data_IF_116073904275
#
_entry.id   IF_116073904275
#
_cell.length_a   1.000
_cell.length_b   1.000
_cell.length_c   1.000
_cell.angle_alpha   90.00
_cell.angle_beta   90.00
_cell.angle_gamma   90.00
#
_symmetry.space_group_name_H-M   'P 1'
#
loop_
_entity.id
_entity.type
_entity.pdbx_description
1 polymer ?
#
# COMPACT_ATOMS: atom_id res chain seq x y z
N UNK A 1 -47.74 19.86 -54.55
CA UNK A 1 -47.00 20.04 -54.90
C UNK A 1 -46.30 21.15 -54.00
N UNK A 2 -45.17 20.47 -52.66
CA UNK A 2 -44.69 21.47 -51.44
C UNK A 2 -45.40 21.80 -50.37
N UNK A 3 -45.40 20.94 -48.95
CA UNK A 3 -45.27 21.96 -48.20
C UNK A 3 -44.31 20.54 -47.43
N UNK A 4 -43.06 20.61 -47.97
CA UNK A 4 -42.10 19.72 -47.24
C UNK A 4 -41.40 20.60 -46.25
N UNK A 5 -42.01 20.74 -44.47
CA UNK A 5 -40.98 21.46 -43.17
C UNK A 5 -42.25 21.62 -42.42
N UNK A 6 -41.34 21.01 -40.92
CA UNK A 6 -42.32 21.40 -39.93
C UNK A 6 -42.83 19.54 -39.45
N UNK A 7 -41.83 18.89 -39.42
CA UNK A 7 -42.08 17.46 -38.41
C UNK A 7 -41.26 17.34 -37.98
N UNK A 8 -39.68 17.88 -38.15
CA UNK A 8 -38.31 17.38 -37.33
C UNK A 8 -38.44 17.95 -36.08
N UNK A 9 -39.12 19.06 -35.63
CA UNK A 9 -38.64 20.02 -34.49
C UNK A 9 -39.19 19.90 -33.35
N UNK A 10 -40.63 18.12 -32.99
CA UNK A 10 -41.20 18.22 -32.10
C UNK A 10 -40.87 16.65 -31.27
N UNK A 11 -39.40 16.15 -31.62
CA UNK A 11 -38.96 15.31 -30.70
C UNK A 11 -37.65 15.67 -30.02
N UNK A 12 -37.28 16.70 -30.54
CA UNK A 12 -36.03 16.90 -29.70
C UNK A 12 -36.30 17.93 -28.35
N UNK A 13 -37.47 18.13 -27.93
CA UNK A 13 -37.65 19.06 -26.90
C UNK A 13 -38.43 18.65 -25.63
N UNK A 14 -38.80 17.12 -25.69
CA UNK A 14 -39.72 16.04 -24.28
C UNK A 14 -38.24 15.36 -23.78
N UNK A 15 -36.95 16.22 -23.63
CA UNK A 15 -35.85 15.03 -22.69
C UNK A 15 -35.58 16.23 -22.41
N UNK A 16 -36.02 16.80 -21.67
CA UNK A 16 -35.81 18.47 -20.03
C UNK A 16 -36.86 18.21 -19.48
N UNK A 17 -37.85 17.64 -19.00
CA UNK A 17 -38.95 17.59 -18.23
C UNK A 17 -39.13 16.08 -17.38
N UNK A 18 -38.31 15.16 -17.49
CA UNK A 18 -38.50 13.82 -16.13
C UNK A 18 -38.04 15.00 -14.99
N UNK A 19 -39.17 15.14 -14.44
CA UNK A 19 -39.04 15.67 -13.17
C UNK A 19 -37.93 14.58 -12.02
N UNK A 20 -36.58 14.76 -11.32
CA UNK A 20 -36.08 13.97 -10.70
C UNK A 20 -36.87 13.30 -9.43
N UNK A 21 -37.49 12.39 -9.94
CA UNK A 21 -37.51 11.18 -8.42
C UNK A 21 -36.17 11.34 -8.22
N UNK A 22 -36.18 11.76 -6.61
CA UNK A 22 -35.47 12.18 -5.76
C UNK A 22 -34.54 10.08 -5.87
N UNK A 23 -33.53 9.58 -6.50
CA UNK A 23 -33.34 8.71 -6.23
C UNK A 23 -32.60 8.18 -4.43
N UNK A 24 -32.83 7.34 -4.29
CA UNK A 24 -32.89 6.95 -2.73
C UNK A 24 -31.67 7.35 -2.34
N UNK A 25 -31.51 8.14 -1.62
CA UNK A 25 -29.98 8.46 -1.45
C UNK A 25 -29.40 7.73 0.25
N UNK A 26 -28.47 7.65 -0.16
CA UNK A 26 -27.90 6.75 1.24
C UNK A 26 -27.51 7.67 2.61
N UNK A 27 -27.78 7.57 3.66
CA UNK A 27 -28.37 8.87 4.62
C UNK A 27 -27.24 9.33 5.27
N UNK A 28 -25.76 8.89 5.23
CA UNK A 28 -24.22 9.05 4.80
C UNK A 28 -24.02 9.59 3.21
N UNK A 29 -23.74 10.89 3.40
CA UNK A 29 -23.31 11.81 2.19
C UNK A 29 -22.13 10.98 1.69
N UNK A 30 -21.65 9.70 1.47
CA UNK A 30 -20.47 9.31 1.04
C UNK A 30 -20.80 8.30 -0.16
N UNK A 31 -21.48 8.38 -1.41
CA UNK A 31 -21.70 7.95 -2.97
C UNK A 31 -20.78 7.96 -3.30
N UNK A 32 -19.85 6.97 -4.12
CA UNK A 32 -18.40 7.22 -5.03
C UNK A 32 -19.57 7.63 -6.13
N UNK A 33 -18.69 8.60 -7.14
CA UNK A 33 -19.20 8.88 -8.32
C UNK A 33 -18.71 7.80 -9.45
N UNK A 34 -17.75 7.55 -8.72
CA UNK A 34 -17.16 6.02 -9.62
C UNK A 34 -18.13 4.67 -9.98
N UNK A 35 -19.22 4.51 -9.23
CA UNK A 35 -20.40 3.73 -9.15
C UNK A 35 -21.76 4.17 -9.05
N UNK A 36 -22.31 5.21 -9.19
CA UNK A 36 -23.19 6.19 -8.91
C UNK A 36 -23.82 5.60 -10.29
N UNK A 37 -23.66 5.07 -11.49
CA UNK A 37 -24.27 4.65 -12.95
C UNK A 37 -24.52 3.34 -12.67
N UNK A 38 -23.11 2.32 -11.82
CA UNK A 38 -23.71 0.96 -11.55
C UNK A 38 -25.12 1.00 -11.21
N UNK A 39 -25.62 -0.25 -11.43
CA UNK A 39 -26.78 -1.46 -11.00
C UNK A 39 -27.09 -2.19 -10.95
N UNK A 40 -27.11 -2.90 -9.63
CA UNK A 40 -27.08 -4.36 -9.73
C UNK A 40 -28.63 -4.74 -9.45
N UNK A 41 -29.35 -5.55 -10.28
CA UNK A 41 -30.54 -5.50 -10.78
C UNK A 41 -30.79 -7.30 -10.70
N UNK A 42 -30.26 -8.17 -9.57
CA UNK A 42 -30.25 -9.11 -9.24
C UNK A 42 -30.89 -9.60 -8.44
N UNK A 43 -32.40 -10.52 -7.89
CA UNK A 43 -32.65 -11.51 -6.31
C UNK A 43 -31.54 -11.43 -5.83
N UNK A 44 -32.21 -11.38 -4.54
CA UNK A 44 -31.50 -11.83 -3.24
C UNK A 44 -31.01 -13.28 -3.29
N UNK A 45 -31.94 -14.10 -3.56
CA UNK A 45 -31.56 -15.47 -4.32
C UNK A 45 -30.23 -16.06 -5.13
N UNK A 46 -30.18 -14.93 -6.19
CA UNK A 46 -29.20 -14.90 -6.94
C UNK A 46 -27.79 -14.76 -6.18
N UNK A 47 -28.09 -13.74 -5.74
CA UNK A 47 -26.86 -13.00 -4.69
C UNK A 47 -26.14 -14.26 -4.33
N UNK A 48 -27.01 -14.73 -3.35
CA UNK A 48 -26.83 -15.79 -2.39
C UNK A 48 -26.04 -17.35 -2.83
N UNK A 49 -26.49 -17.26 -3.94
CA UNK A 49 -25.89 -18.86 -5.34
C UNK A 49 -24.71 -18.31 -5.87
N UNK A 50 -24.45 -16.71 -5.57
CA UNK A 50 -22.93 -16.35 -6.36
C UNK A 50 -22.00 -16.21 -4.86
N UNK A 51 -22.37 -16.59 -3.71
CA UNK A 51 -21.61 -16.18 -2.48
C UNK A 51 -20.30 -17.50 -2.72
N UNK A 52 -20.50 -18.24 -3.07
CA UNK A 52 -19.76 -19.41 -2.91
C UNK A 52 -18.59 -19.38 -4.14
N UNK A 53 -18.84 -18.80 -5.46
CA UNK A 53 -18.04 -18.36 -6.31
C UNK A 53 -17.12 -17.67 -6.22
N UNK A 54 -16.96 -16.43 -5.25
CA UNK A 54 -16.64 -15.56 -5.07
C UNK A 54 -16.57 -14.52 -5.57
N UNK A 55 -17.63 -14.42 -6.66
CA UNK A 55 -17.67 -13.37 -7.62
C UNK A 55 -19.02 -12.03 -6.92
N UNK A 56 -19.22 -12.73 -5.68
CA UNK A 56 -19.98 -12.00 -4.73
C UNK A 56 -19.68 -11.94 -3.23
N UNK A 57 -19.72 -10.97 -2.73
CA UNK A 57 -19.19 -10.71 -1.31
C UNK A 57 -20.58 -9.87 -0.78
N UNK A 58 -21.16 -10.59 0.70
CA UNK A 58 -21.78 -9.74 1.10
C UNK A 58 -21.66 -9.58 3.34
N UNK A 59 -22.05 -8.47 3.30
CA UNK A 59 -21.92 -8.30 4.82
C UNK A 59 -22.84 -7.33 5.76
N UNK A 60 -22.42 -7.34 6.69
CA UNK A 60 -23.69 -6.07 7.68
C UNK A 60 -23.01 -4.96 7.29
N UNK A 61 -24.27 -3.89 7.69
CA UNK A 61 -23.45 -2.16 7.65
C UNK A 61 -23.21 -1.91 8.93
N UNK A 62 -23.13 -2.51 10.18
CA UNK A 62 -22.59 -2.38 11.15
C UNK A 62 -22.74 -0.84 11.81
N UNK A 63 -22.56 0.07 11.94
CA UNK A 63 -22.65 1.60 12.57
C UNK A 63 -23.21 2.13 11.83
N UNK A 64 -23.42 1.88 10.49
CA UNK A 64 -24.19 2.67 9.32
C UNK A 64 -25.67 1.73 8.96
N UNK A 65 -25.70 0.31 9.84
CA UNK A 65 -26.99 -0.34 10.09
C UNK A 65 -27.88 0.49 10.53
N UNK A 66 -29.54 0.72 9.74
CA UNK A 66 -30.76 1.38 10.30
C UNK A 66 -32.01 0.22 10.02
N UNK A 67 -32.08 -0.46 11.45
CA UNK A 67 -33.03 -1.26 11.64
C UNK A 67 -34.19 -1.09 10.55
N UNK A 68 -34.50 -2.49 9.92
CA UNK A 68 -35.78 -2.57 9.03
C UNK A 68 -35.69 -1.49 8.06
N UNK A 69 -34.73 -1.17 7.45
CA UNK A 69 -34.23 0.04 6.26
C UNK A 69 -32.49 -0.80 5.33
N UNK A 70 -31.74 -0.32 6.02
CA UNK A 70 -30.64 -0.33 5.77
C UNK A 70 -29.54 -1.27 6.20
N UNK A 71 -29.59 -2.82 6.08
CA UNK A 71 -29.06 -3.91 7.12
C UNK A 71 -27.21 -4.55 6.57
N UNK A 72 -27.42 -4.29 5.44
CA UNK A 72 -26.77 -5.16 4.77
C UNK A 72 -26.09 -4.45 3.37
N UNK A 73 -25.35 -4.78 3.08
CA UNK A 73 -23.85 -4.58 1.75
C UNK A 73 -23.84 -5.86 0.78
N UNK A 74 -23.74 -5.61 -0.58
CA UNK A 74 -23.35 -6.69 -1.24
C UNK A 74 -21.93 -5.61 -2.66
N UNK A 75 -20.91 -6.73 -2.56
CA UNK A 75 -19.96 -5.99 -3.28
C UNK A 75 -19.60 -7.08 -4.50
N UNK A 76 -20.01 -6.33 -5.90
CA UNK A 76 -19.85 -7.09 -7.09
C UNK A 76 -18.81 -7.19 -7.77
N UNK A 77 -17.92 -8.12 -7.97
CA UNK A 77 -16.63 -8.85 -8.65
C UNK A 77 -16.84 -8.68 -9.88
N UNK A 78 -17.47 -9.06 -10.43
CA UNK A 78 -18.14 -8.98 -11.88
C UNK A 78 -18.86 -8.32 -12.92
N UNK A 79 -19.21 -6.95 -11.85
CA UNK A 79 -19.61 -5.78 -12.12
C UNK A 79 -19.44 -4.95 -13.44
N UNK A 80 -20.04 -4.82 -14.30
CA UNK A 80 -19.53 -4.21 -15.67
C UNK A 80 -19.09 -3.04 -15.96
N UNK A 81 -19.69 -2.70 -14.52
CA UNK A 81 -19.44 -0.70 -14.59
C UNK A 81 -18.01 -0.65 -14.36
N UNK A 82 -17.56 -1.80 -13.38
CA UNK A 82 -15.90 -1.40 -12.86
C UNK A 82 -14.97 -2.14 -13.95
N UNK A 83 -13.60 -0.62 -14.29
CA UNK A 83 -13.37 -1.35 -15.18
C UNK A 83 -11.74 -1.46 -14.83
N UNK A 84 -11.76 -1.78 -13.59
CA UNK A 84 -10.33 -1.95 -12.88
C UNK A 84 -10.64 -3.81 -12.39
N UNK A 85 -10.30 -4.58 -12.94
CA UNK A 85 -10.12 -5.95 -13.08
C UNK A 85 -9.89 -6.97 -11.29
N UNK A 86 -9.52 -5.71 -10.80
CA UNK A 86 -9.48 -6.36 -9.10
C UNK A 86 -10.25 -5.34 -7.77
N UNK A 87 -10.76 -5.11 -8.25
CA UNK A 87 -12.33 -3.98 -7.80
C UNK A 87 -13.72 -4.31 -8.01
N UNK A 88 -14.08 -3.86 -6.69
CA UNK A 88 -15.69 -4.52 -6.88
C UNK A 88 -16.59 -3.13 -6.53
N UNK A 89 -17.64 -3.22 -7.34
CA UNK A 89 -19.08 -2.21 -7.07
C UNK A 89 -19.81 -2.92 -5.88
N UNK A 90 -20.08 -1.99 -5.22
CA UNK A 90 -20.96 -2.22 -3.55
C UNK A 90 -21.93 -1.67 -3.68
N UNK A 91 -22.70 -2.26 -2.87
CA UNK A 91 -24.38 -1.84 -3.01
C UNK A 91 -24.57 -2.28 -2.05
N UNK A 92 -26.11 -1.26 -1.21
CA UNK A 92 -26.80 -1.56 -0.01
C UNK A 92 -28.10 -1.78 -0.57
N UNK A 93 -28.47 -2.75 0.11
CA UNK A 93 -29.84 -2.90 -0.03
C UNK A 93 -30.57 -2.46 1.09
N UNK A 94 -31.66 -1.73 0.12
CA UNK A 94 -33.20 -0.93 0.67
C UNK A 94 -34.20 -1.97 0.93
N UNK A 95 -33.98 -2.18 2.04
CA UNK A 95 -35.12 -3.45 2.53
C UNK A 95 -37.01 -2.89 1.74
N UNK A 96 -36.75 -1.54 2.29
CA UNK A 96 -38.32 -1.00 2.17
C UNK A 96 -38.54 -0.48 0.57
N UNK A 97 -37.43 -0.47 0.08
CA UNK A 97 -37.87 -0.10 -1.90
C UNK A 97 -37.58 -1.83 -2.72
N UNK A 98 -36.94 -2.62 -1.75
CA UNK A 98 -36.59 -4.07 -2.18
C UNK A 98 -35.32 -3.81 -3.30
N UNK A 99 -34.39 -2.71 -3.03
CA UNK A 99 -33.16 -2.14 -4.27
C UNK A 99 -32.51 -2.10 -3.72
N UNK A 100 -31.48 -2.32 -4.89
CA UNK A 100 -29.69 -2.03 -4.64
C UNK A 100 -29.19 -0.46 -5.07
N UNK A 101 -28.64 0.31 -3.59
CA UNK A 101 -28.43 1.45 -3.88
C UNK A 101 -26.74 1.41 -3.72
N UNK A 102 -26.39 2.32 -5.22
CA UNK A 102 -24.44 1.98 -5.37
C UNK A 102 -24.18 3.06 -4.25
N UNK A 103 -23.23 2.49 -3.67
CA UNK A 103 -22.60 2.83 -2.70
C UNK A 103 -20.94 3.47 -2.53
N UNK A 104 -20.13 2.65 -3.16
CA UNK A 104 -18.85 2.82 -3.58
C UNK A 104 -18.09 1.73 -4.18
N UNK A 105 -16.79 1.85 -4.48
CA UNK A 105 -15.57 0.60 -5.02
C UNK A 105 -15.27 -0.12 -3.20
N UNK A 106 -15.08 -1.32 -3.52
CA UNK A 106 -14.75 -2.14 -2.52
C UNK A 106 -13.56 -1.35 -1.84
N UNK A 107 -12.55 -1.39 -2.26
CA UNK A 107 -11.19 -0.45 -2.07
C UNK A 107 -11.50 0.77 -1.45
N UNK A 108 -12.18 1.77 -2.26
CA UNK A 108 -12.97 3.63 -1.55
C UNK A 108 -13.41 2.88 0.34
N UNK A 109 -14.46 1.91 0.26
CA UNK A 109 -15.00 1.57 1.46
C UNK A 109 -14.52 0.62 2.55
N UNK A 110 -13.13 0.49 1.82
CA UNK A 110 -12.04 -0.57 2.99
C UNK A 110 -12.76 -1.52 3.43
N UNK A 111 -13.94 -2.40 2.93
CA UNK A 111 -14.51 -3.54 2.92
C UNK A 111 -13.55 -5.25 2.37
N UNK A 112 -13.08 -5.53 3.22
CA UNK A 112 -11.69 -6.71 2.88
C UNK A 112 -12.70 -8.04 2.21
N UNK A 113 -11.55 -8.19 0.98
CA UNK A 113 -11.70 -9.23 0.11
C UNK A 113 -11.40 -11.18 0.65
N UNK A 114 -12.46 -12.17 0.51
CA UNK A 114 -12.00 -13.56 1.36
C UNK A 114 -10.98 -14.32 0.00
N UNK A 115 -10.37 -14.43 0.28
CA UNK A 115 -9.05 -15.34 0.09
C UNK A 115 -9.20 -17.08 0.31
N UNK A 116 -8.92 -17.96 -0.65
CA UNK A 116 -9.31 -19.19 -1.29
C UNK A 116 -9.39 -20.13 0.26
N UNK A 117 -8.66 -20.09 0.92
CA UNK A 117 -8.49 -20.85 2.23
C UNK A 117 -9.14 -20.65 3.64
N UNK A 118 -10.43 -19.94 3.31
CA UNK A 118 -11.70 -20.26 4.18
C UNK A 118 -10.99 -20.06 5.97
N UNK A 119 -10.01 -18.97 5.72
CA UNK A 119 -9.76 -18.37 7.26
C UNK A 119 -9.74 -16.73 7.14
N UNK A 120 -10.75 -16.33 8.18
CA UNK A 120 -11.08 -14.92 8.04
C UNK A 120 -9.42 -14.20 8.76
N UNK A 121 -8.77 -14.29 7.27
CA UNK A 121 -7.57 -12.98 8.00
C UNK A 121 -7.46 -12.06 7.14
N UNK A 122 -7.69 -10.75 7.62
CA UNK A 122 -7.68 -9.71 7.11
C UNK A 122 -6.21 -9.71 6.01
N UNK A 123 -6.11 -9.85 4.74
CA UNK A 123 -5.27 -9.17 4.11
C UNK A 123 -5.17 -7.73 3.81
N UNK A 124 -4.78 -7.32 4.74
CA UNK A 124 -4.59 -5.89 4.61
C UNK A 124 -3.48 -5.67 3.54
N UNK A 125 -3.58 -5.04 2.58
CA UNK A 125 -2.76 -4.82 1.29
C UNK A 125 -1.52 -4.54 1.68
N UNK A 126 -0.25 -4.88 1.27
CA UNK A 126 1.09 -4.57 1.76
C UNK A 126 1.30 -3.43 0.40
N UNK A 127 1.73 -2.55 0.53
CA UNK A 127 2.11 -1.11 -0.06
C UNK A 127 3.59 -0.52 -0.49
N UNK A 128 4.33 -0.58 -1.17
CA UNK A 128 5.47 0.22 -1.52
C UNK A 128 5.40 1.37 -1.24
N UNK A 129 6.97 1.43 -0.25
CA UNK A 129 7.07 2.80 0.18
C UNK A 129 8.66 3.14 -0.21
N UNK A 130 8.70 4.65 -0.78
CA UNK A 130 7.73 5.59 -1.17
C UNK A 130 7.17 5.26 -2.28
N UNK A 131 5.92 5.51 -2.62
CA UNK A 131 5.03 5.27 -3.64
C UNK A 131 5.49 5.92 -4.80
N UNK A 132 6.14 6.42 -5.39
CA UNK A 132 6.96 7.28 -6.17
C UNK A 132 8.38 7.57 -5.87
N UNK A 133 9.05 7.71 -6.97
CA UNK A 133 10.32 7.94 -6.92
C UNK A 133 10.86 9.32 -6.13
N UNK A 134 11.50 9.15 -5.30
CA UNK A 134 12.27 10.63 -4.64
C UNK A 134 13.76 11.17 -5.61
N UNK A 135 13.40 12.74 -5.62
CA UNK A 135 14.26 13.27 -6.56
C UNK A 135 15.00 13.98 -5.30
N UNK A 136 15.22 14.22 -4.06
CA UNK A 136 16.03 14.96 -3.25
C UNK A 136 16.03 14.32 -2.33
N UNK A 137 16.70 14.58 -0.91
CA UNK A 137 16.95 14.51 0.60
C UNK A 137 15.57 14.31 1.28
N UNK A 138 14.81 15.74 0.98
CA UNK A 138 13.48 15.96 1.02
C UNK A 138 12.46 15.53 -0.02
N UNK A 139 11.61 15.19 -0.22
CA UNK A 139 10.49 15.30 -0.96
C UNK A 139 9.17 15.25 -0.54
N UNK A 140 8.18 15.52 -0.87
CA UNK A 140 6.90 15.58 -0.95
C UNK A 140 5.86 15.03 -2.21
N UNK A 141 5.06 14.28 -1.70
CA UNK A 141 4.05 13.75 -2.81
C UNK A 141 2.76 14.06 -2.07
N UNK A 142 2.52 14.56 -3.50
CA UNK A 142 1.00 14.86 -3.39
C UNK A 142 -0.40 14.31 -3.95
N UNK A 143 -0.11 12.94 -4.96
CA UNK A 143 -0.82 12.82 -5.85
C UNK A 143 -0.84 11.60 -5.78
N UNK A 144 -0.10 10.46 -4.74
CA UNK A 144 -0.29 9.30 -4.86
C UNK A 144 -1.56 8.67 -4.28
N UNK A 145 -1.76 7.47 -4.68
CA UNK A 145 -2.66 6.89 -3.83
C UNK A 145 -2.75 6.29 -2.70
N UNK A 146 -1.98 6.44 -1.94
CA UNK A 146 -1.48 6.33 -0.78
C UNK A 146 -0.17 6.41 -0.36
N UNK A 147 0.21 6.93 0.97
CA UNK A 147 1.51 7.46 1.47
C UNK A 147 1.84 9.36 0.88
N UNK A 148 0.48 9.67 0.90
CA UNK A 148 0.87 11.26 0.71
C UNK A 148 1.60 11.70 1.81
N UNK A 149 2.47 12.54 1.74
CA UNK A 149 3.00 13.36 2.55
C UNK A 149 4.79 13.60 2.35
N UNK A 150 5.25 14.21 3.40
CA UNK A 150 7.07 14.54 3.36
C UNK A 150 7.53 13.06 3.80
N UNK A 151 8.51 12.92 2.48
CA UNK A 151 9.78 11.94 2.68
C UNK A 151 11.23 12.26 3.03
N UNK A 152 11.66 12.26 4.22
CA UNK A 152 13.00 12.96 4.48
C UNK A 152 14.00 11.56 4.48
N UNK A 153 14.70 11.61 3.53
CA UNK A 153 16.23 10.28 3.45
C UNK A 153 17.51 11.28 3.86
N UNK A 154 18.50 10.25 4.57
CA UNK A 154 19.67 10.75 5.05
C UNK A 154 20.52 9.66 5.23
N UNK A 155 21.87 9.58 5.89
CA UNK A 155 22.83 8.24 5.36
C UNK A 155 23.66 8.91 6.47
N UNK A 156 24.96 7.91 6.90
CA UNK A 156 26.09 8.50 7.66
C UNK A 156 26.87 9.33 7.12
N UNK A 157 27.19 8.77 5.61
CA UNK A 157 27.50 9.78 4.93
C UNK A 157 26.90 9.53 3.35
N UNK A 158 27.40 10.28 2.23
CA UNK A 158 27.66 10.06 1.28
C UNK A 158 28.86 10.10 0.56
N UNK A 159 29.45 9.26 -0.78
CA UNK A 159 30.73 9.64 -1.31
C UNK A 159 29.79 10.81 -2.51
N UNK A 160 30.39 11.78 -2.43
CA UNK A 160 30.56 12.50 -3.97
C UNK A 160 29.12 13.13 -4.61
N UNK A 161 28.86 11.86 -5.69
CA UNK A 161 27.56 12.38 -5.89
C UNK A 161 26.48 11.30 -5.81
N UNK A 162 27.39 10.38 -4.85
CA UNK A 162 25.88 8.94 -4.98
C UNK A 162 25.64 8.97 -3.57
N UNK A 163 24.49 10.14 -3.83
CA UNK A 163 23.36 10.48 -2.45
C UNK A 163 22.55 9.21 -2.28
N UNK A 164 22.23 9.25 -0.81
CA UNK A 164 21.32 8.60 0.29
C UNK A 164 19.94 8.59 -0.78
N UNK A 165 19.63 9.65 -1.10
CA UNK A 165 18.15 9.25 -1.98
C UNK A 165 17.85 8.06 -3.50
N UNK A 166 19.03 8.75 -4.22
CA UNK A 166 18.91 7.14 -4.87
C UNK A 166 18.48 6.15 -5.00
N UNK A 167 18.94 5.83 -3.55
CA UNK A 167 18.29 4.49 -3.37
C UNK A 167 16.51 4.21 -3.09
N UNK A 168 16.17 5.32 -3.52
CA UNK A 168 14.28 5.55 -3.66
C UNK A 168 14.12 6.12 -4.83
N UNK A 169 14.94 6.16 -5.88
CA UNK A 169 14.70 7.00 -6.81
C UNK A 169 14.28 6.42 -7.94
N UNK A 170 14.02 4.86 -7.84
CA UNK A 170 13.42 4.34 -8.91
C UNK A 170 14.24 4.16 -10.00
N UNK A 171 15.65 4.64 -10.52
CA UNK A 171 16.05 4.47 -11.91
C UNK A 171 16.95 2.86 -11.72
N UNK A 172 17.04 2.93 -12.71
CA UNK A 172 17.51 1.16 -13.31
C UNK A 172 18.51 1.30 -13.99
N UNK A 173 18.88 2.28 -14.48
CA UNK A 173 19.35 2.94 -15.34
C UNK A 173 21.24 2.75 -15.56
N UNK A 174 22.19 1.86 -16.10
CA UNK A 174 23.07 1.90 -16.22
C UNK A 174 24.42 2.73 -16.22
N UNK A 175 23.29 4.03 -16.81
CA UNK A 175 24.20 5.66 -17.65
C UNK A 175 24.06 6.11 -16.42
N UNK A 176 22.91 6.15 -15.60
CA UNK A 176 23.32 6.93 -14.54
C UNK A 176 23.06 6.71 -13.11
N UNK A 177 23.71 7.68 -12.34
CA UNK A 177 24.22 7.19 -10.87
C UNK A 177 23.01 6.93 -10.01
N UNK A 178 22.35 5.60 -9.70
CA UNK A 178 20.78 5.22 -9.59
C UNK A 178 21.66 4.42 -8.10
N UNK A 179 22.67 4.69 -6.96
CA UNK A 179 22.94 4.20 -5.84
C UNK A 179 23.46 5.41 -4.76
N UNK A 180 23.05 4.88 -3.89
CA UNK A 180 23.66 5.33 -2.63
C UNK A 180 24.82 4.31 -2.50
N UNK A 181 25.85 5.37 -1.93
CA UNK A 181 27.22 4.53 -1.78
C UNK A 181 28.02 5.56 -0.14
N UNK A 182 28.67 4.53 0.49
CA UNK A 182 29.12 5.05 1.91
C UNK A 182 30.36 6.30 1.24
N UNK A 183 30.73 7.06 2.58
CA UNK A 183 31.36 8.33 2.11
C UNK A 183 32.94 7.95 2.22
N UNK A 184 33.26 6.60 2.67
CA UNK A 184 34.64 6.20 2.30
C UNK A 184 35.11 4.70 2.25
N UNK A 185 35.94 4.36 1.22
CA UNK A 185 36.81 3.05 1.63
C UNK A 185 37.21 2.49 2.93
N UNK A 186 37.70 3.85 3.40
CA UNK A 186 38.25 3.36 5.06
C UNK A 186 37.51 2.87 5.81
N UNK A 187 36.08 2.58 6.09
CA UNK A 187 35.57 2.72 6.84
C UNK A 187 34.60 1.01 6.85
N UNK A 188 34.97 0.22 5.77
CA UNK A 188 35.42 -1.01 6.16
C UNK A 188 36.65 -1.62 5.57
N UNK A 189 37.00 -2.58 6.45
CA UNK A 189 38.08 -3.68 5.91
C UNK A 189 38.39 -4.21 4.56
N UNK A 190 39.45 -4.64 4.26
CA UNK A 190 39.59 -5.16 2.87
C UNK A 190 38.53 -6.72 2.71
N UNK A 191 38.27 -7.73 3.99
CA UNK A 191 37.48 -8.47 3.66
C UNK A 191 36.08 -8.36 4.64
N UNK A 192 35.76 -6.43 4.34
CA UNK A 192 34.15 -6.03 4.31
C UNK A 192 33.79 -5.19 5.16
N UNK A 193 34.45 -5.82 6.73
CA UNK A 193 33.75 -5.76 7.87
C UNK A 193 34.02 -4.15 8.59
N UNK A 194 33.10 -3.83 9.12
CA UNK A 194 32.92 -2.03 9.65
C UNK A 194 34.10 -2.34 10.30
N UNK A 195 34.97 -0.92 10.80
CA UNK A 195 35.65 -0.60 11.36
C UNK A 195 36.08 0.75 12.54
N UNK A 196 34.37 1.10 12.27
CA UNK A 196 34.79 2.55 12.53
C UNK A 196 33.33 2.84 13.99
N UNK A 197 33.61 4.25 14.90
CA UNK A 197 32.81 4.24 15.33
C UNK A 197 32.27 5.47 15.70
N UNK A 198 30.79 5.74 16.30
CA UNK A 198 30.24 5.13 17.15
C UNK A 198 28.79 4.03 16.49
N UNK A 199 28.44 3.54 17.08
CA UNK A 199 27.55 2.58 16.70
C UNK A 199 26.15 3.08 16.72
N UNK A 200 24.97 2.67 15.87
CA UNK A 200 23.70 3.15 16.66
C UNK A 200 23.64 2.36 17.92
N UNK A 201 22.75 2.69 18.63
CA UNK A 201 22.14 1.94 19.66
C UNK A 201 20.99 1.98 19.81
N UNK A 202 20.72 0.89 20.17
CA UNK A 202 18.91 0.45 20.22
C UNK A 202 18.72 0.72 22.09
N UNK A 203 16.97 0.89 22.19
CA UNK A 203 17.08 1.25 23.61
C UNK A 203 16.73 -0.02 24.57
N UNK A 204 16.95 -1.11 23.84
CA UNK A 204 17.84 -2.20 24.34
C UNK A 204 19.21 -2.72 24.75
N UNK A 205 20.24 -1.56 23.92
CA UNK A 205 21.45 -1.62 24.60
C UNK A 205 22.28 -2.55 23.51
N UNK A 206 21.58 -3.10 22.43
CA UNK A 206 22.13 -3.46 21.46
C UNK A 206 23.18 -2.74 20.91
N UNK A 207 24.37 -2.81 20.34
CA UNK A 207 24.91 -1.89 19.62
C UNK A 207 25.34 -2.23 17.90
N UNK A 208 24.30 -1.54 17.46
CA UNK A 208 24.38 -1.37 15.78
C UNK A 208 25.60 -0.78 14.94
N UNK A 209 26.96 -1.53 15.00
CA UNK A 209 27.96 -0.81 14.07
C UNK A 209 27.87 -0.79 12.86
N UNK A 210 27.80 0.58 12.06
CA UNK A 210 27.83 0.27 10.90
C UNK A 210 27.83 1.51 9.64
N UNK A 211 28.30 1.70 8.75
CA UNK A 211 27.88 2.91 7.80
C UNK A 211 25.81 2.33 7.52
N UNK A 212 24.86 3.61 7.85
CA UNK A 212 23.82 3.78 7.77
C UNK A 212 22.92 4.18 6.91
N UNK A 213 22.10 3.88 6.15
CA UNK A 213 20.93 4.58 4.97
C UNK A 213 19.57 4.68 5.97
N UNK A 214 18.54 5.90 5.50
CA UNK A 214 17.44 5.93 6.16
C UNK A 214 16.62 6.65 5.76
N UNK A 215 15.07 6.22 5.96
CA UNK A 215 13.68 6.74 5.42
C UNK A 215 12.97 7.00 6.73
N UNK A 216 13.02 8.78 6.31
CA UNK A 216 11.57 8.80 7.38
C UNK A 216 10.20 8.66 6.28
N UNK A 217 9.19 8.09 6.86
CA UNK A 217 8.08 7.93 5.94
C UNK A 217 7.38 9.63 6.60
N UNK A 218 5.73 9.63 5.57
CA UNK A 218 4.80 10.71 6.41
C UNK A 218 3.82 10.47 7.21
N UNK A 219 4.03 8.71 7.13
CA UNK A 219 3.07 8.09 8.16
C UNK A 219 3.50 6.68 8.55
N UNK A 220 3.77 5.72 9.81
CA UNK A 220 4.06 4.81 10.15
C UNK A 220 3.44 3.37 9.92
N UNK A 221 4.29 2.65 8.98
CA UNK A 221 3.49 1.52 8.36
C UNK A 221 3.74 0.47 9.80
N UNK A 222 3.72 -0.79 9.48
CA UNK A 222 4.54 -2.21 10.07
C UNK A 222 4.77 -2.42 8.69
N UNK A 223 6.74 -2.94 8.99
CA UNK A 223 7.36 -3.39 7.54
C UNK A 223 6.99 -5.01 7.52
N UNK A 224 6.36 -5.41 6.67
CA UNK A 224 6.18 -6.95 5.97
C UNK A 224 7.12 -7.43 5.48
N UNK A 225 8.13 -6.71 4.46
CA UNK A 225 9.25 -7.16 3.90
C UNK A 225 9.66 -5.81 3.31
N UNK A 226 11.24 -5.99 2.54
CA UNK A 226 12.18 -5.30 2.37
C UNK A 226 12.49 -6.25 0.90
N UNK A 227 13.30 -5.22 0.09
CA UNK A 227 14.11 -5.76 -0.87
C UNK A 227 15.74 -4.63 -0.70
N UNK A 228 16.24 -5.21 -1.26
CA UNK A 228 17.71 -4.65 -0.84
C UNK A 228 18.54 -5.43 -2.42
N UNK A 229 18.72 -3.98 -3.27
CA UNK A 229 19.24 -3.84 -4.66
C UNK A 229 20.74 -3.54 -3.96
N UNK A 230 21.93 -3.92 -4.72
CA UNK A 230 23.35 -3.64 -4.22
C UNK A 230 23.42 -2.84 -5.96
N UNK A 231 24.54 -2.40 -6.10
CA UNK A 231 25.33 -2.08 -7.76
C UNK A 231 25.48 -2.83 -8.43
N UNK A 232 24.86 -2.82 -9.68
CA UNK A 232 24.79 -3.90 -9.89
C UNK A 232 26.22 -4.47 -10.74
N UNK A 233 27.06 -3.43 -10.92
CA UNK A 233 28.64 -3.18 -11.50
C UNK A 233 29.35 -3.60 -10.56
N UNK A 234 29.13 -4.03 -9.01
CA UNK A 234 30.00 -4.16 -7.99
C UNK A 234 28.96 -4.64 -6.91
N UNK A 235 28.62 -5.99 -7.03
CA UNK A 235 27.64 -7.08 -6.20
C UNK A 235 28.36 -7.31 -5.07
N UNK A 236 29.71 -6.72 -4.63
CA UNK A 236 30.51 -7.43 -3.17
C UNK A 236 30.28 -6.37 -2.35
N UNK A 237 29.94 -4.97 -3.10
CA UNK A 237 29.61 -3.72 -2.01
C UNK A 237 27.62 -4.18 -1.14
N UNK A 238 27.11 -4.93 -1.65
CA UNK A 238 25.81 -5.56 -1.19
C UNK A 238 26.57 -5.43 0.32
N UNK A 239 24.81 -5.41 1.19
CA UNK A 239 25.12 -5.90 2.76
C UNK A 239 25.56 -7.33 3.04
N UNK A 240 26.23 -7.75 3.57
CA UNK A 240 26.26 -9.22 4.38
C UNK A 240 25.65 -9.34 5.30
N UNK A 241 26.05 -8.34 6.86
CA UNK A 241 25.73 -8.53 7.71
C UNK A 241 25.09 -7.21 8.02
N UNK A 242 23.42 -6.94 8.64
CA UNK A 242 23.34 -6.16 8.88
C UNK A 242 21.94 -5.72 9.60
N UNK A 243 21.36 -4.52 10.05
CA UNK A 243 20.02 -4.50 10.81
C UNK A 243 19.51 -3.69 10.00
N UNK A 244 17.66 -4.02 10.48
CA UNK A 244 16.58 -2.93 9.80
C UNK A 244 16.37 -2.55 11.38
N UNK A 245 16.48 -0.98 11.31
CA UNK A 245 15.85 -0.23 12.78
C UNK A 245 15.17 0.36 12.96
N UNK A 246 14.11 0.54 13.51
CA UNK A 246 12.86 0.98 13.44
C UNK A 246 12.58 2.11 14.39
N UNK A 247 12.38 3.61 14.04
CA UNK A 247 12.29 4.69 15.19
C UNK A 247 10.61 5.62 14.77
N UNK A 248 10.02 6.60 16.07
CA UNK A 248 9.04 6.92 15.58
C UNK A 248 9.60 8.68 15.80
N UNK A 249 10.56 8.74 16.36
CA UNK A 249 11.07 10.12 16.91
C UNK A 249 12.62 10.23 15.82
N UNK A 250 13.15 9.43 15.37
CA UNK A 250 14.52 9.43 14.62
C UNK A 250 15.87 9.24 15.48
N UNK A 251 15.07 9.13 16.81
CA UNK A 251 16.55 8.89 18.07
C UNK A 251 16.60 7.62 18.70
N UNK A 252 15.84 7.13 18.72
CA UNK A 252 15.18 5.77 19.92
C UNK A 252 14.78 4.84 18.72
N UNK A 253 15.80 3.87 18.69
CA UNK A 253 15.98 2.77 17.97
C UNK A 253 15.73 1.41 18.43
N UNK A 254 14.53 0.56 18.04
CA UNK A 254 14.29 -0.56 17.83
C UNK A 254 14.78 -1.34 17.07
N UNK A 255 14.81 -2.55 17.30
CA UNK A 255 15.47 -3.41 16.08
C UNK A 255 14.50 -4.04 15.55
N UNK A 256 14.18 -4.31 14.09
CA UNK A 256 13.07 -4.65 13.25
C UNK A 256 13.47 -6.06 12.44
N UNK A 257 14.41 -5.88 12.09
CA UNK A 257 15.31 -7.45 11.98
C UNK A 257 16.60 -7.05 11.46
N UNK A 258 17.18 -8.43 11.83
CA UNK A 258 18.69 -8.81 11.81
C UNK A 258 19.42 -10.08 10.79
N UNK A 259 19.86 -9.78 9.65
CA UNK A 259 20.72 -10.47 8.90
C UNK A 259 22.21 -10.99 9.03
N UNK A 260 22.53 -11.88 9.41
CA UNK A 260 23.69 -12.76 9.35
C UNK A 260 24.05 -13.31 8.09
N UNK A 261 25.06 -12.93 7.28
CA UNK A 261 25.52 -14.10 5.95
C UNK A 261 24.72 -14.03 5.16
N UNK A 262 24.52 -12.68 4.80
CA UNK A 262 23.75 -12.48 3.04
C UNK A 262 24.81 -12.32 2.00
N UNK A 263 24.84 -13.16 0.86
CA UNK A 263 26.01 -13.50 -0.24
C UNK A 263 25.08 -13.49 -1.41
N UNK A 264 26.15 -13.95 -2.43
CA UNK A 264 25.45 -13.63 -3.87
C UNK A 264 24.25 -13.16 -4.02
N UNK A 265 24.51 -11.75 -3.86
CA UNK A 265 23.71 -10.90 -5.26
C UNK A 265 23.96 -11.33 -6.17
N UNK A 266 22.58 -10.60 -6.88
CA UNK A 266 22.33 -10.37 -8.28
C UNK A 266 21.41 -9.37 -8.88
N UNK A 267 21.53 -9.30 -9.86
CA UNK A 267 20.79 -7.92 -10.62
C UNK A 267 19.15 -8.03 -9.88
N UNK A 268 18.88 -9.25 -9.37
CA UNK A 268 17.23 -9.46 -8.85
C UNK A 268 17.42 -8.63 -7.60
N UNK A 269 18.59 -8.29 -6.67
CA UNK A 269 18.31 -7.89 -5.41
C UNK A 269 17.89 -9.23 -4.39
N UNK A 270 17.63 -8.86 -3.01
CA UNK A 270 17.27 -9.61 -1.96
C UNK A 270 16.00 -9.20 -1.21
N UNK A 271 15.43 -10.00 -1.48
CA UNK A 271 13.81 -10.14 -0.62
C UNK A 271 13.61 -10.73 0.95
N UNK A 272 13.51 -9.92 1.53
CA UNK A 272 13.34 -10.85 2.96
C UNK A 272 12.12 -9.91 3.75
N UNK A 273 11.00 -11.35 4.44
CA UNK A 273 10.00 -10.92 5.05
C UNK A 273 10.59 -10.66 6.78
N UNK A 274 9.62 -9.97 7.37
CA UNK A 274 9.96 -9.33 8.58
C UNK A 274 8.83 -9.58 9.49
N UNK A 275 9.10 -10.01 10.46
CA UNK A 275 7.85 -10.26 11.52
C UNK A 275 7.45 -9.02 12.06
N UNK A 276 5.96 -8.30 11.64
CA UNK A 276 5.46 -7.41 11.73
C UNK A 276 4.90 -6.70 13.45
N UNK A 277 5.70 -6.46 14.39
CA UNK A 277 5.69 -6.56 15.15
C UNK A 277 4.95 -5.18 15.83
N UNK A 278 5.72 -4.05 15.44
CA UNK A 278 5.48 -2.74 15.43
C UNK A 278 5.68 -2.06 14.23
N UNK A 279 4.76 -0.77 14.49
CA UNK A 279 4.83 0.20 12.99
C UNK A 279 6.04 1.62 13.92
N UNK A 280 6.65 1.91 12.85
CA UNK A 280 7.61 3.01 12.65
C UNK A 280 7.46 3.97 11.46
N UNK A 281 7.75 5.08 11.66
CA UNK A 281 7.37 6.46 10.32
C UNK A 281 9.05 6.31 10.32
N UNK A 282 10.23 5.68 10.75
CA UNK A 282 11.55 5.76 10.31
C UNK A 282 11.80 4.26 10.33
N UNK A 283 12.93 4.22 9.13
CA UNK A 283 13.45 2.93 8.93
C UNK A 283 14.79 3.06 8.57
N UNK A 284 15.81 2.63 9.45
CA UNK A 284 17.50 2.89 9.26
C UNK A 284 17.91 1.43 9.09
N UNK A 285 18.55 1.33 7.63
CA UNK A 285 19.54 -0.28 7.26
C UNK A 285 20.84 0.11 7.83
N UNK A 286 21.68 -0.36 8.96
CA UNK A 286 22.94 -0.57 9.67
C UNK A 286 23.59 -1.53 9.17
N UNK A 287 24.82 -1.17 8.18
CA UNK A 287 25.25 -2.29 7.41
C UNK A 287 26.95 -2.82 8.23
N UNK A 288 27.07 -3.78 9.07
CA UNK A 288 28.17 -4.10 9.56
C UNK A 288 29.29 -4.52 8.56
N UNK A 289 28.54 -5.79 7.83
CA UNK A 289 29.93 -6.12 6.87
C UNK A 289 29.14 -6.05 5.65
N UNK A 290 30.06 -5.81 4.96
CA UNK A 290 29.42 -6.28 3.32
C UNK A 290 30.46 -7.76 2.42
N UNK A 291 30.57 -7.48 1.40
CA UNK A 291 31.10 -8.98 0.62
C UNK A 291 32.23 -9.01 0.19
N UNK A 292 33.46 -8.22 0.88
CA UNK A 292 34.57 -8.00 0.48
C UNK A 292 35.29 -7.17 -0.21
N UNK A 293 34.51 -5.86 0.53
CA UNK A 293 34.52 -4.49 -0.83
C UNK A 293 34.89 -3.18 0.52
N UNK A 294 35.85 -2.30 0.45
CA UNK A 294 35.65 -1.35 1.16
C UNK A 294 34.57 -0.36 1.43
N UNK A 295 33.80 -0.31 0.41
CA UNK A 295 32.13 0.19 0.04
C UNK A 295 31.08 0.25 0.45
N UNK A 296 30.06 0.46 0.82
CA UNK A 296 28.45 -0.58 0.86
C UNK A 296 28.01 0.49 -0.32
N UNK A 297 27.05 0.19 -1.00
CA UNK A 297 26.38 0.74 -2.18
C UNK A 297 24.97 0.15 -2.11
N UNK A 298 23.84 0.69 -1.92
CA UNK A 298 22.55 0.42 -2.13
C UNK A 298 21.97 1.29 -3.80
N UNK A 299 21.63 0.37 -4.85
CA UNK A 299 20.74 0.90 -5.31
C UNK A 299 19.32 0.99 -5.32
N UNK A 300 18.59 0.14 -4.75
CA UNK A 300 17.27 0.38 -3.89
C UNK A 300 16.97 -0.26 -2.74
N UNK A 301 16.26 0.32 -1.72
CA UNK A 301 15.48 -0.31 -0.72
C UNK A 301 14.50 0.07 -0.86
N UNK A 302 13.77 -1.16 -1.20
CA UNK A 302 12.15 -1.19 -0.97
C UNK A 302 11.59 -1.50 0.45
N UNK A 303 10.90 -0.80 0.73
CA UNK A 303 9.79 -1.02 2.07
C UNK A 303 8.48 -1.29 1.70
N UNK A 304 8.06 -2.74 1.57
CA UNK A 304 6.94 -3.28 1.97
C UNK A 304 6.30 -3.22 2.95
N UNK A 305 5.07 -2.45 3.39
CA UNK A 305 4.25 -2.41 4.65
C UNK A 305 2.66 -2.01 4.50
N UNK A 306 2.33 -1.85 6.10
CA UNK A 306 1.04 -1.67 5.66
C UNK A 306 0.71 -0.72 6.71
N UNK A 307 -0.28 0.22 7.23
CA UNK A 307 -0.76 1.19 7.50
C UNK A 307 -1.36 0.87 8.87
N UNK A 308 -2.22 -0.34 9.15
CA UNK A 308 -2.62 -0.45 9.90
C UNK A 308 -2.87 -2.12 10.08
N UNK A 309 -2.65 -2.88 10.78
CA UNK A 309 -2.99 -4.35 11.04
C UNK A 309 -4.79 -4.71 10.95
N UNK A 310 -5.20 -5.13 10.02
CA UNK A 310 -7.05 -5.42 9.65
C UNK A 310 -7.52 -5.56 11.22
N UNK A 311 -8.30 -5.23 11.61
CA UNK A 311 -8.45 -6.04 13.08
C UNK A 311 -9.54 -7.28 12.87
N UNK A 312 -9.38 -8.43 13.34
CA UNK A 312 -10.69 -9.44 13.37
C UNK A 312 -11.78 -8.96 14.22
N UNK A 313 -12.37 -8.81 13.05
CA UNK A 313 -13.89 -8.34 13.60
C UNK A 313 -14.84 -9.38 13.99
N UNK A 314 -14.99 -9.39 15.86
CA UNK A 314 -15.46 -10.44 16.01
C UNK A 314 -17.16 -10.57 14.99
N UNK A 315 -16.96 -11.66 14.50
CA UNK A 315 -18.55 -11.89 13.56
C UNK A 315 -19.48 -12.18 15.48
N UNK A 316 -20.24 -11.77 15.52
CA UNK A 316 -21.24 -11.66 16.38
C UNK A 316 -22.33 -12.37 15.36
N UNK A 317 -22.96 -13.35 15.39
CA UNK A 317 -24.04 -14.06 14.74
C UNK A 317 -25.11 -13.52 15.14
N UNK A 318 -25.62 -13.22 13.53
CA UNK A 318 -27.07 -12.63 14.30
C UNK A 318 -28.11 -13.74 14.28
N UNK A 319 -28.79 -13.24 15.61
CA UNK A 319 -29.56 -13.56 16.70
C UNK A 319 -30.97 -14.86 15.47
N UNK A 320 -30.60 -16.02 15.92
CA UNK A 320 -31.91 -16.61 15.05
C UNK A 320 -33.38 -15.87 14.86
N UNK A 321 -33.99 -15.39 13.75
CA UNK A 321 -35.46 -14.51 14.05
C UNK A 321 -35.76 -15.87 14.29
N UNK A 322 -36.74 -15.71 15.53
CA UNK A 322 -38.10 -16.67 16.01
C UNK A 322 -39.54 -15.85 14.84
#
# INVERSE_FOLDING_TARGET
>A
AMKVSMAVAAVAVAMLLRGSACQPELPWNNVSVSVQQCNLNQSWEYILSQRNSGIVQTGGLGQLMHEGRFEVWVCDYDCPCVIHVIDAACFVYDEMNESFLPWGLQSSLDLMAVTTTGKIEPSVQSFLYPPSPLSAFTSTLSDAPYGNGTYVVSSSGDCCTERAWHAFDFVTNALEVDFWTTQSSEFYSATGKYIRYPPTVTTTGIACAGEWLQISLPIAIYLQRYELYTRINDLYRGPRKYWILGSNDGSEWSVVDVQDNMTNYTAAGKSVTVEEAQRYSYYRLVVNENNNDGWVSISWWKLYGVESKGQAQHLYPPSPLS
#
